data_IF_412157008058
#
_entry.id   IF_412157008058
#
_cell.length_a   1.000
_cell.length_b   1.000
_cell.length_c   1.000
_cell.angle_alpha   90.00
_cell.angle_beta   90.00
_cell.angle_gamma   90.00
#
_symmetry.space_group_name_H-M   'P 1'
#
loop_
_entity.id
_entity.type
_entity.pdbx_description
1 polymer ?
#
# COMPACT_ATOMS: atom_id res chain seq x y z
N UNK A 1 -36.39 -20.33 -4.23
CA UNK A 1 -35.75 -18.69 -4.45
C UNK A 1 -35.38 -18.08 -3.52
N UNK A 2 -34.24 -17.67 -3.10
CA UNK A 2 -34.23 -16.47 -1.98
C UNK A 2 -34.43 -15.69 -1.46
N UNK A 3 -35.19 -15.47 -0.40
CA UNK A 3 -36.24 -14.60 0.18
C UNK A 3 -35.44 -13.06 0.22
N UNK A 4 -33.78 -13.46 0.67
CA UNK A 4 -33.14 -12.55 0.71
C UNK A 4 -32.52 -11.93 -0.55
N UNK A 5 -32.30 -12.46 -1.82
CA UNK A 5 -31.94 -11.97 -3.07
C UNK A 5 -33.14 -11.53 -3.90
N UNK A 6 -34.23 -12.16 -3.42
CA UNK A 6 -35.43 -11.38 -4.18
C UNK A 6 -36.32 -10.02 -3.58
N UNK A 7 -35.82 -10.04 -2.60
CA UNK A 7 -35.85 -8.63 -1.86
C UNK A 7 -34.82 -7.67 -2.76
N UNK A 8 -33.80 -7.75 -2.39
CA UNK A 8 -32.32 -7.14 -2.75
C UNK A 8 -32.54 -6.90 -4.21
N UNK A 9 -33.12 -7.64 -5.31
CA UNK A 9 -33.39 -7.54 -6.25
C UNK A 9 -34.35 -7.01 -6.56
N UNK A 10 -35.38 -6.12 -5.62
CA UNK A 10 -36.62 -5.74 -5.58
C UNK A 10 -36.07 -4.29 -5.84
N UNK A 11 -35.48 -4.31 -4.82
CA UNK A 11 -34.80 -2.90 -4.34
C UNK A 11 -33.35 -2.50 -3.86
N UNK A 12 -32.39 -2.65 -4.93
CA UNK A 12 -30.79 -2.60 -4.73
C UNK A 12 -30.72 -1.37 -3.70
N UNK A 13 -29.32 -0.96 -3.22
CA UNK A 13 -29.20 -0.11 -2.31
C UNK A 13 -28.71 0.78 -3.51
N UNK A 14 -27.90 1.87 -3.35
CA UNK A 14 -27.56 2.91 -4.30
C UNK A 14 -25.85 2.18 -4.79
N UNK A 15 -25.81 2.04 -3.86
CA UNK A 15 -24.26 1.40 -3.51
C UNK A 15 -23.76 -0.01 -4.31
N UNK A 16 -24.87 -0.18 -4.83
CA UNK A 16 -25.16 -1.93 -5.50
C UNK A 16 -24.05 -2.12 -6.39
N UNK A 17 -23.94 -1.15 -7.02
CA UNK A 17 -23.52 -1.17 -8.49
C UNK A 17 -21.75 -0.53 -8.71
N UNK A 18 -21.51 -0.40 -7.60
CA UNK A 18 -20.32 0.06 -7.24
C UNK A 18 -19.40 -1.37 -7.51
N UNK A 19 -17.98 -1.14 -7.85
CA UNK A 19 -17.38 -2.48 -8.49
C UNK A 19 -16.28 -2.67 -7.00
N UNK A 20 -16.10 -4.04 -7.16
CA UNK A 20 -15.42 -4.26 -6.25
C UNK A 20 -13.77 -4.05 -6.56
N UNK A 21 -13.09 -3.22 -5.78
CA UNK A 21 -11.67 -2.92 -6.02
C UNK A 21 -10.56 -3.88 -5.36
N UNK A 22 -9.63 -4.08 -6.30
CA UNK A 22 -8.49 -4.44 -6.31
C UNK A 22 -7.96 -4.40 -5.05
N UNK A 23 -7.07 -5.08 -4.21
CA UNK A 23 -6.19 -4.66 -2.86
C UNK A 23 -5.15 -4.29 -3.61
N UNK A 24 -4.35 -3.16 -3.65
CA UNK A 24 -2.73 -3.07 -4.14
C UNK A 24 -2.06 -3.18 -3.33
N UNK A 25 -1.66 -4.83 -3.34
CA UNK A 25 -0.42 -5.58 -2.49
C UNK A 25 0.41 -5.19 -2.62
N UNK A 26 0.74 -5.02 -3.77
CA UNK A 26 2.33 -4.55 -4.53
C UNK A 26 3.31 -3.05 -3.32
N UNK A 27 2.04 -1.98 -2.95
CA UNK A 27 3.02 -1.36 -2.49
C UNK A 27 3.27 -1.81 -0.88
N UNK A 28 2.55 -2.82 -0.92
CA UNK A 28 3.26 -3.65 1.01
C UNK A 28 4.25 -4.34 0.12
N UNK A 29 4.26 -5.04 -0.36
CA UNK A 29 5.43 -5.91 -1.26
C UNK A 29 6.81 -5.00 -1.82
N UNK A 30 6.76 -4.22 -2.14
CA UNK A 30 7.55 -3.56 -2.94
C UNK A 30 8.07 -2.59 -1.79
N UNK A 31 7.63 -1.69 -1.05
CA UNK A 31 7.65 -0.52 -0.09
C UNK A 31 7.40 -1.32 1.67
N UNK A 32 7.16 -2.29 1.52
CA UNK A 32 7.11 -2.84 3.40
C UNK A 32 8.11 -2.10 4.32
N UNK A 33 9.55 -2.13 3.88
CA UNK A 33 10.26 -1.30 4.35
C UNK A 33 9.99 0.16 4.93
N UNK A 34 9.08 0.55 4.45
CA UNK A 34 8.53 2.51 4.48
C UNK A 34 7.26 2.45 5.28
N UNK A 35 6.82 0.96 6.38
CA UNK A 35 5.90 0.95 7.00
C UNK A 35 6.64 1.49 8.28
N UNK A 36 5.94 2.84 8.99
CA UNK A 36 6.11 3.18 10.37
C UNK A 36 4.99 2.49 11.84
N UNK A 37 3.66 2.87 11.37
CA UNK A 37 2.86 1.76 12.34
C UNK A 37 1.93 0.68 11.50
N UNK A 38 2.14 -0.43 11.99
CA UNK A 38 1.20 -1.84 11.96
C UNK A 38 0.05 -2.05 13.02
N UNK A 39 -0.54 -1.58 12.90
CA UNK A 39 -1.73 -2.24 13.95
C UNK A 39 -2.33 -3.30 13.40
N UNK A 40 -2.35 -4.37 14.38
CA UNK A 40 -3.25 -5.43 13.92
C UNK A 40 -4.54 -5.89 15.05
N UNK A 41 -5.54 -6.53 15.05
CA UNK A 41 -6.67 -7.24 15.97
C UNK A 41 -7.08 -8.28 15.28
N UNK A 42 -7.59 -9.24 16.13
CA UNK A 42 -8.12 -10.19 15.96
C UNK A 42 -9.62 -10.15 16.35
N UNK A 43 -10.23 -9.19 16.74
CA UNK A 43 -11.59 -9.16 16.94
C UNK A 43 -12.04 -7.94 17.07
N UNK A 44 -11.12 -6.97 15.72
CA UNK A 44 -11.62 -5.74 15.78
C UNK A 44 -13.17 -5.46 14.67
N UNK A 45 -13.58 -4.30 14.92
CA UNK A 45 -15.02 -4.01 13.83
C UNK A 45 -14.47 -2.75 13.14
N UNK A 46 -15.13 -2.91 11.82
CA UNK A 46 -15.26 -2.02 10.57
C UNK A 46 -16.54 -1.44 10.47
N UNK A 47 -16.69 -0.19 9.36
CA UNK A 47 -18.19 0.08 8.70
C UNK A 47 -17.81 -0.91 7.96
N UNK A 48 -19.00 -1.62 7.09
CA UNK A 48 -19.25 -2.75 6.18
C UNK A 48 -19.23 -1.96 4.82
N UNK A 49 -19.82 -0.63 4.66
CA UNK A 49 -19.78 0.18 3.59
C UNK A 49 -18.30 0.65 3.30
N UNK A 50 -17.36 1.04 4.43
CA UNK A 50 -15.91 1.57 4.15
C UNK A 50 -14.91 0.41 3.66
N UNK A 51 -15.66 -1.10 3.46
CA UNK A 51 -14.84 -2.00 2.35
C UNK A 51 -15.52 -1.76 1.50
N UNK A 52 -14.13 -1.87 0.37
CA UNK A 52 -13.84 -1.04 -1.06
C UNK A 52 -13.90 -2.06 -1.72
N UNK A 53 -13.38 -3.70 -1.45
CA UNK A 53 -12.34 -4.25 -2.73
C UNK A 53 -12.03 -5.87 -1.74
N UNK A 54 -11.31 -6.62 -2.79
CA UNK A 54 -10.70 -7.69 -2.02
C UNK A 54 -9.80 -7.88 -3.01
N UNK A 55 -8.47 -8.74 -2.21
CA UNK A 55 -7.40 -9.30 -2.86
C UNK A 55 -7.82 -10.43 -3.47
N UNK A 56 -8.61 -11.13 -3.65
CA UNK A 56 -9.76 -12.15 -4.39
C UNK A 56 -9.32 -11.80 -5.83
N UNK A 57 -8.78 -12.33 -6.89
CA UNK A 57 -8.86 -11.59 -8.45
C UNK A 57 -10.28 -11.88 -8.93
N UNK A 58 -10.82 -13.24 -8.64
CA UNK A 58 -12.21 -13.35 -9.31
C UNK A 58 -13.14 -12.78 -9.19
N UNK A 59 -13.15 -11.74 -7.73
CA UNK A 59 -14.54 -10.89 -7.54
C UNK A 59 -13.59 -9.33 -7.85
N UNK A 60 -13.03 -8.96 -8.38
CA UNK A 60 -12.34 -7.77 -8.45
C UNK A 60 -13.56 -7.31 -9.60
N UNK A 61 -13.44 -6.20 -10.01
CA UNK A 61 -14.30 -5.53 -11.50
C UNK A 61 -16.14 -6.06 -11.06
N UNK A 62 -16.11 -6.68 -10.53
CA UNK A 62 -17.79 -7.17 -10.27
C UNK A 62 -18.30 -6.09 -9.52
N UNK A 63 -19.81 -5.77 -9.83
CA UNK A 63 -20.56 -4.89 -8.85
C UNK A 63 -20.79 -5.68 -7.95
N UNK A 64 -21.01 -4.92 -6.81
CA UNK A 64 -21.50 -5.68 -5.36
C UNK A 64 -22.96 -6.60 -5.38
N UNK A 65 -23.59 -5.95 -6.57
CA UNK A 65 -25.17 -6.63 -6.87
C UNK A 65 -24.90 -7.74 -7.80
N UNK A 66 -23.79 -7.50 -8.71
CA UNK A 66 -23.39 -8.91 -9.50
C UNK A 66 -22.82 -10.04 -8.10
N UNK A 67 -22.07 -9.51 -7.68
CA UNK A 67 -21.37 -10.44 -6.30
C UNK A 67 -22.34 -11.11 -6.11
N UNK A 68 -23.62 -10.56 -5.46
CA UNK A 68 -24.56 -11.71 -4.96
C UNK A 68 -25.06 -13.07 -5.98
N UNK A 69 -24.97 -12.96 -7.38
CA UNK A 69 -25.45 -13.91 -8.14
C UNK A 69 -24.49 -14.92 -8.41
N UNK A 70 -22.63 -13.92 -8.75
CA UNK A 70 -21.95 -14.78 -9.32
C UNK A 70 -20.97 -14.98 -8.48
N UNK A 71 -20.84 -14.71 -7.08
CA UNK A 71 -19.56 -15.33 -6.54
C UNK A 71 -19.94 -17.20 -6.45
N UNK A 72 -18.69 -17.60 -6.21
CA UNK A 72 -18.35 -18.98 -6.44
C UNK A 72 -19.06 -19.45 -5.01
N UNK A 73 -19.51 -19.32 -3.85
CA UNK A 73 -20.08 -19.66 -2.74
C UNK A 73 -21.49 -19.56 -2.50
N UNK A 74 -21.84 -18.59 -3.01
CA UNK A 74 -23.04 -17.80 -2.69
C UNK A 74 -23.79 -18.78 -2.62
N UNK A 75 -24.21 -19.38 -3.03
CA UNK A 75 -25.20 -20.66 -3.22
C UNK A 75 -25.74 -21.13 -2.21
N UNK A 76 -24.15 -21.42 -1.42
CA UNK A 76 -24.06 -22.14 -0.06
C UNK A 76 -24.15 -20.70 1.09
N UNK A 77 -23.93 -20.09 0.83
CA UNK A 77 -23.99 -18.24 1.84
C UNK A 77 -25.25 -17.61 2.57
N UNK A 78 -25.85 -17.86 1.50
CA UNK A 78 -27.32 -16.70 1.15
C UNK A 78 -28.28 -17.59 2.31
N UNK A 79 -28.30 -19.15 1.73
CA UNK A 79 -28.79 -19.82 2.78
C UNK A 79 -28.77 -19.81 4.53
N UNK A 80 -27.16 -20.01 4.51
CA UNK A 80 -26.48 -19.77 5.46
C UNK A 80 -26.92 -18.44 6.62
N UNK A 81 -27.42 -17.38 5.72
CA UNK A 81 -27.79 -16.26 6.30
C UNK A 81 -28.85 -16.30 6.99
N UNK A 82 -29.70 -16.65 5.79
CA UNK A 82 -31.27 -16.78 6.09
C UNK A 82 -32.01 -17.68 7.06
N UNK A 83 -30.85 -18.54 7.23
CA UNK A 83 -31.00 -19.66 8.77
C UNK A 83 -30.45 -19.44 10.09
N UNK A 84 -29.05 -18.51 9.87
CA UNK A 84 -28.56 -17.61 10.99
C UNK A 84 -27.94 -16.31 10.70
N UNK A 85 -28.94 -15.40 10.78
CA UNK A 85 -28.17 -13.72 10.53
C UNK A 85 -27.59 -13.64 11.91
N UNK A 86 -27.65 -14.36 12.76
CA UNK A 86 -27.20 -13.49 13.99
C UNK A 86 -25.29 -13.63 13.88
N UNK A 87 -25.14 -14.40 13.36
CA UNK A 87 -23.86 -15.12 12.72
C UNK A 87 -22.96 -13.42 11.91
N UNK A 88 -24.13 -12.20 11.77
CA UNK A 88 -23.49 -10.98 11.25
C UNK A 88 -23.24 -9.99 12.28
N UNK A 89 -24.35 -10.37 13.32
CA UNK A 89 -24.77 -9.53 14.60
C UNK A 89 -24.37 -9.33 15.51
N UNK A 90 -23.38 -10.72 16.25
CA UNK A 90 -23.12 -11.02 17.10
C UNK A 90 -20.97 -9.76 17.11
N UNK A 91 -21.00 -10.14 18.12
CA UNK A 91 -19.81 -9.43 18.19
C UNK A 91 -18.52 -10.24 18.77
N UNK A 92 -18.85 -11.48 18.76
CA UNK A 92 -17.65 -12.55 18.69
C UNK A 92 -16.64 -12.58 18.00
N UNK A 93 -15.34 -13.11 17.87
CA UNK A 93 -14.73 -13.49 16.89
C UNK A 93 -15.30 -14.57 16.16
N UNK A 94 -15.15 -13.70 14.48
CA UNK A 94 -15.72 -14.75 13.53
C UNK A 94 -14.98 -16.10 13.42
N UNK A 95 -15.76 -16.58 13.24
CA UNK A 95 -15.24 -18.59 12.93
C UNK A 95 -16.07 -19.05 11.23
N UNK A 96 -15.22 -18.94 10.48
CA UNK A 96 -14.43 -19.30 9.81
C UNK A 96 -13.29 -17.55 9.96
N UNK A 97 -12.33 -17.03 10.82
CA UNK A 97 -12.18 -15.79 10.62
C UNK A 97 -12.16 -14.67 9.36
N UNK A 98 -12.40 -13.81 9.26
CA UNK A 98 -12.31 -12.62 8.18
C UNK A 98 -11.30 -11.71 8.15
N UNK A 99 -10.13 -11.62 7.34
CA UNK A 99 -8.98 -10.77 7.34
C UNK A 99 -9.25 -9.87 6.35
N UNK A 100 -9.18 -8.16 6.87
CA UNK A 100 -8.99 -6.86 6.14
C UNK A 100 -7.83 -6.48 6.06
N UNK A 101 -7.55 -5.63 5.22
CA UNK A 101 -5.95 -4.54 5.19
C UNK A 101 -6.96 -3.33 5.24
N UNK A 102 -6.08 -2.33 5.89
CA UNK A 102 -6.03 -0.64 4.99
C UNK A 102 -4.62 -0.42 4.97
N UNK A 103 -4.82 0.90 4.13
CA UNK A 103 -3.43 2.04 4.34
C UNK A 103 -3.71 3.29 5.14
N UNK A 104 -5.19 3.50 5.21
CA UNK A 104 -5.86 4.89 5.60
C UNK A 104 -6.43 4.60 7.11
N UNK A 105 -6.76 3.38 7.25
CA UNK A 105 -7.98 2.67 8.32
C UNK A 105 -9.13 3.51 8.05
N UNK A 106 -9.69 3.90 6.98
CA UNK A 106 -11.03 4.34 6.33
C UNK A 106 -11.53 3.36 5.28
N UNK A 107 -10.51 2.89 4.27
CA UNK A 107 -10.65 2.19 3.27
C UNK A 107 -10.20 0.41 3.51
N UNK A 108 -11.63 -0.04 3.73
CA UNK A 108 -11.06 -1.86 4.26
C UNK A 108 -11.19 -2.68 2.81
N UNK A 109 -10.04 -3.55 2.73
CA UNK A 109 -9.84 -4.51 1.76
C UNK A 109 -9.85 -5.55 1.97
N UNK A 110 -10.89 -6.88 2.14
CA UNK A 110 -11.20 -8.19 2.06
C UNK A 110 -9.80 -8.58 1.96
N UNK A 111 -8.68 -9.38 2.94
CA UNK A 111 -7.42 -9.89 2.58
C UNK A 111 -7.23 -11.19 3.07
N UNK A 112 -8.28 -11.90 3.33
CA UNK A 112 -8.39 -13.72 3.06
C UNK A 112 -9.40 -13.87 3.80
N UNK A 113 -10.34 -14.80 3.29
CA UNK A 113 -11.68 -15.42 3.41
C UNK A 113 -12.22 -14.18 3.72
N UNK A 114 -13.86 -14.65 3.67
CA UNK A 114 -15.12 -13.23 4.41
C UNK A 114 -15.61 -13.13 3.08
N UNK A 115 -15.10 -13.03 1.87
CA UNK A 115 -15.14 -12.03 0.62
C UNK A 115 -17.21 -12.56 0.12
N UNK A 116 -17.49 -13.48 0.65
CA UNK A 116 -19.03 -13.80 0.55
C UNK A 116 -20.18 -13.17 1.72
N UNK A 117 -19.23 -13.16 2.78
CA UNK A 117 -19.98 -12.52 3.96
C UNK A 117 -19.76 -11.48 4.75
N UNK A 118 -18.69 -10.76 3.81
CA UNK A 118 -18.82 -9.36 3.36
C UNK A 118 -19.75 -8.54 2.88
N UNK A 119 -20.07 -8.97 1.84
CA UNK A 119 -21.03 -9.28 0.50
C UNK A 119 -22.41 -8.85 1.03
N UNK A 120 -22.82 -10.20 1.93
CA UNK A 120 -23.75 -10.33 2.44
C UNK A 120 -24.16 -9.52 3.89
N UNK A 121 -23.53 -9.32 4.21
CA UNK A 121 -23.27 -8.21 5.54
C UNK A 121 -23.20 -6.74 4.93
N UNK A 122 -22.68 -5.95 4.06
CA UNK A 122 -23.21 -5.10 3.22
C UNK A 122 -24.86 -4.66 2.77
N UNK A 123 -25.16 -5.87 2.80
CA UNK A 123 -26.70 -6.02 2.02
C UNK A 123 -27.79 -6.03 2.97
N UNK A 124 -27.52 -6.93 4.06
CA UNK A 124 -28.21 -7.14 5.05
C UNK A 124 -28.07 -6.18 6.32
N UNK A 125 -27.13 -5.22 6.72
CA UNK A 125 -26.83 -3.94 7.30
C UNK A 125 -27.72 -2.63 6.69
N UNK A 126 -27.46 -2.53 5.57
CA UNK A 126 -28.46 -1.90 4.46
C UNK A 126 -29.97 -1.83 4.81
N UNK A 127 -30.07 -2.83 4.73
CA UNK A 127 -31.60 -3.49 5.25
C UNK A 127 -32.16 -2.62 6.35
N UNK A 128 -31.21 -3.65 7.55
CA UNK A 128 -31.42 -3.46 9.02
C UNK A 128 -31.05 -2.21 9.39
N UNK A 129 -30.56 -0.68 8.73
CA UNK A 129 -29.94 0.18 9.21
C UNK A 129 -28.64 0.58 10.25
N UNK A 130 -27.77 -0.70 9.88
CA UNK A 130 -26.80 -0.76 10.86
C UNK A 130 -25.30 -0.50 9.83
N UNK A 131 -24.36 -0.30 10.16
CA UNK A 131 -23.03 -0.31 9.60
C UNK A 131 -21.99 -1.02 10.12
N UNK A 132 -21.75 -1.63 11.26
CA UNK A 132 -20.56 -2.27 11.91
C UNK A 132 -20.43 -3.83 11.55
N UNK A 133 -19.43 -4.50 11.02
CA UNK A 133 -19.21 -5.71 11.30
C UNK A 133 -18.13 -6.24 12.27
N UNK A 134 -18.27 -6.44 13.25
CA UNK A 134 -17.42 -6.94 14.31
C UNK A 134 -17.06 -8.39 14.40
N UNK A 135 -15.92 -8.77 15.44
CA UNK A 135 -15.35 -9.85 15.29
C UNK A 135 -14.34 -10.36 14.60
N UNK A 136 -13.68 -9.47 13.63
CA UNK A 136 -12.85 -9.15 12.21
C UNK A 136 -11.78 -9.35 12.79
N UNK A 137 -10.58 -10.03 11.95
CA UNK A 137 -9.12 -9.91 11.57
C UNK A 137 -8.97 -8.42 10.84
N UNK A 138 -8.13 -7.62 11.12
CA UNK A 138 -7.63 -6.24 10.90
C UNK A 138 -6.20 -6.20 11.29
N UNK A 139 -5.81 -5.68 9.53
CA UNK A 139 -4.73 -5.11 9.38
C UNK A 139 -4.62 -3.63 8.93
N UNK A 140 -4.05 -2.93 9.38
CA UNK A 140 -4.03 -1.49 9.26
C UNK A 140 -2.75 -1.00 9.37
N UNK A 141 -1.85 -0.25 7.79
CA UNK A 141 -0.48 -0.40 7.65
C UNK A 141 -0.18 1.29 7.23
N UNK A 142 0.14 1.59 8.66
CA UNK A 142 0.50 3.63 8.13
C UNK A 142 2.26 3.61 7.35
N UNK A 143 2.16 4.07 6.69
CA UNK A 143 3.51 4.46 5.79
C UNK A 143 4.03 5.61 6.23
N UNK A 144 5.40 5.76 5.96
CA UNK A 144 6.21 7.14 5.56
C UNK A 144 6.26 7.48 4.18
N UNK A 145 5.19 8.33 3.96
CA UNK A 145 5.07 8.34 2.73
C UNK A 145 5.95 9.45 2.01
N UNK A 146 6.28 10.37 3.40
CA UNK A 146 7.25 11.58 2.77
C UNK A 146 8.67 10.73 2.20
N UNK A 147 9.13 9.81 3.94
CA UNK A 147 10.14 8.77 3.19
C UNK A 147 10.39 8.53 2.27
N UNK A 148 8.89 7.56 1.57
CA UNK A 148 8.89 6.70 0.81
C UNK A 148 8.96 7.42 -0.69
N UNK A 149 8.53 8.76 -1.09
CA UNK A 149 8.62 9.68 -2.12
C UNK A 149 10.09 10.28 -2.27
N UNK A 150 10.42 10.38 -0.96
CA UNK A 150 12.03 10.67 -1.33
C UNK A 150 12.84 10.04 -1.81
N UNK A 151 12.92 8.54 -1.30
CA UNK A 151 13.41 7.38 -1.57
C UNK A 151 13.38 6.98 -3.42
N UNK A 152 12.14 7.12 -3.63
CA UNK A 152 11.44 6.32 -5.00
C UNK A 152 11.94 8.03 -6.43
N UNK A 153 12.27 9.25 -5.62
CA UNK A 153 13.25 10.44 -6.59
C UNK A 153 14.39 9.79 -6.57
N UNK A 154 15.27 9.26 -5.00
CA UNK A 154 16.53 9.22 -5.16
C UNK A 154 16.82 8.01 -5.97
N UNK A 155 16.05 6.82 -6.25
CA UNK A 155 16.42 6.13 -6.89
C UNK A 155 16.08 5.86 -8.30
N UNK A 156 15.08 7.65 -8.88
CA UNK A 156 15.16 7.61 -10.24
C UNK A 156 16.79 8.59 -10.73
N UNK A 157 16.88 9.52 -9.78
CA UNK A 157 18.13 10.16 -9.88
C UNK A 157 19.53 9.33 -9.66
N UNK A 158 19.54 8.08 -8.85
CA UNK A 158 20.83 7.21 -8.95
C UNK A 158 20.62 6.30 -10.47
N UNK A 159 19.34 6.14 -11.19
CA UNK A 159 19.57 5.85 -12.67
C UNK A 159 19.93 6.69 -13.75
N UNK A 160 19.87 7.93 -13.19
CA UNK A 160 20.53 8.84 -14.42
C UNK A 160 21.87 8.77 -14.12
N UNK A 161 22.45 8.61 -12.76
CA UNK A 161 23.88 8.38 -12.55
C UNK A 161 25.01 7.07 -13.03
N UNK A 162 23.87 6.14 -13.12
CA UNK A 162 24.07 4.68 -13.32
C UNK A 162 24.29 4.54 -15.15
N UNK A 163 23.62 5.55 -15.83
CA UNK A 163 23.19 5.63 -17.37
C UNK A 163 24.81 6.41 -17.80
N UNK A 164 25.52 6.86 -16.61
CA UNK A 164 26.35 7.73 -16.83
C UNK A 164 27.99 6.84 -16.49
N UNK A 165 27.46 5.64 -15.68
CA UNK A 165 28.88 4.61 -15.17
C UNK A 165 29.24 4.94 -13.92
N UNK A 166 28.70 5.65 -12.95
CA UNK A 166 28.24 5.82 -11.84
C UNK A 166 27.21 5.32 -10.78
N UNK A 167 27.68 4.15 -10.13
CA UNK A 167 26.79 3.19 -9.75
C UNK A 167 26.72 3.54 -8.22
N UNK A 168 25.86 3.98 -7.49
CA UNK A 168 25.58 4.28 -6.17
C UNK A 168 25.12 2.95 -5.69
N UNK A 169 24.87 2.74 -4.19
CA UNK A 169 24.03 2.09 -3.83
C UNK A 169 22.85 2.50 -2.58
N UNK A 170 21.86 1.99 -2.65
CA UNK A 170 20.96 2.71 -2.16
C UNK A 170 19.89 1.99 -1.06
N UNK A 171 19.82 1.47 0.00
CA UNK A 171 19.31 0.27 0.55
C UNK A 171 18.44 0.98 1.76
N UNK A 172 17.31 0.39 1.63
CA UNK A 172 16.27 0.47 2.70
C UNK A 172 16.12 0.10 3.38
N UNK A 173 16.22 -0.05 5.08
CA UNK A 173 15.95 -0.95 6.53
C UNK A 173 14.95 -0.43 7.35
N UNK A 174 13.81 -1.39 7.43
CA UNK A 174 12.93 -0.95 8.68
C UNK A 174 13.70 -1.21 9.88
N UNK A 175 13.47 -0.12 10.73
CA UNK A 175 13.94 -0.34 12.27
C UNK A 175 12.75 -0.59 13.01
N UNK A 176 12.90 -1.65 13.90
CA UNK A 176 12.04 -1.39 14.68
C UNK A 176 12.14 -0.88 15.95
N UNK A 177 11.11 -0.28 16.79
CA UNK A 177 11.44 1.06 17.89
C UNK A 177 10.80 0.56 19.01
N UNK A 178 9.23 -0.28 19.02
CA UNK A 178 8.38 -0.50 19.87
C UNK A 178 7.17 -0.99 19.65
N UNK A 179 6.45 -2.13 20.11
CA UNK A 179 5.82 -2.56 20.29
C UNK A 179 4.41 -2.32 21.51
N UNK A 180 3.65 -2.33 21.61
CA UNK A 180 2.33 -2.22 21.94
C UNK A 180 1.35 -3.15 21.65
N UNK A 181 0.93 -4.37 23.00
CA UNK A 181 0.21 -5.15 22.72
C UNK A 181 -0.55 -5.92 24.08
N UNK A 182 -1.68 -6.65 23.98
CA UNK A 182 -1.77 -7.56 24.91
C UNK A 182 -2.73 -8.95 24.05
N UNK A 183 -3.73 -9.31 24.81
CA UNK A 183 -3.78 -10.78 24.16
C UNK A 183 -5.23 -9.85 23.65
N UNK A 184 -5.17 -10.17 21.79
CA UNK A 184 -5.81 -10.05 20.64
C UNK A 184 -5.79 -8.52 19.81
N UNK A 185 -4.41 -8.10 19.84
CA UNK A 185 -4.21 -6.72 19.36
C UNK A 185 -2.80 -6.27 19.58
N UNK A 186 -2.19 -5.92 18.73
CA UNK A 186 -0.76 -5.36 18.54
C UNK A 186 -1.22 -3.59 17.88
N UNK A 187 -0.03 -2.92 18.11
CA UNK A 187 0.56 -1.73 17.53
C UNK A 187 2.06 -2.40 17.34
N UNK A 188 2.31 -2.45 16.41
CA UNK A 188 4.35 -2.32 16.13
C UNK A 188 4.74 -0.87 15.52
N UNK A 189 5.51 0.18 15.92
CA UNK A 189 5.85 1.11 15.75
C UNK A 189 7.53 0.85 14.97
N UNK A 190 7.73 1.62 13.89
CA UNK A 190 9.11 1.35 13.31
C UNK A 190 9.53 2.98 12.61
N UNK A 191 10.56 3.01 12.54
CA UNK A 191 11.34 3.79 11.66
C UNK A 191 12.07 3.43 10.29
N UNK A 192 12.15 4.14 9.21
CA UNK A 192 13.24 4.31 8.05
C UNK A 192 14.52 4.57 8.14
N UNK A 193 15.26 3.57 8.09
CA UNK A 193 16.70 4.23 7.48
C UNK A 193 16.63 3.85 5.86
N UNK A 194 17.44 4.96 5.55
CA UNK A 194 18.29 4.55 3.94
C UNK A 194 19.78 4.97 4.21
N UNK A 195 20.25 4.18 3.78
CA UNK A 195 21.89 3.64 3.54
C UNK A 195 22.58 4.32 2.22
N UNK A 196 23.16 5.16 1.84
CA UNK A 196 23.61 5.57 0.74
C UNK A 196 25.03 5.60 0.55
N UNK A 197 25.72 4.73 -0.38
CA UNK A 197 26.94 4.45 -0.53
C UNK A 197 27.38 4.57 -2.19
N UNK A 198 28.61 5.51 -1.95
CA UNK A 198 29.19 5.04 -3.34
C UNK A 198 29.69 3.76 -3.73
N UNK A 199 29.24 3.24 -4.78
CA UNK A 199 29.49 2.02 -4.93
C UNK A 199 31.08 1.42 -5.21
N UNK A 200 31.41 0.29 -4.78
CA UNK A 200 32.65 -0.34 -4.74
C UNK A 200 33.46 0.22 -6.54
N UNK A 201 32.64 0.40 -7.55
CA UNK A 201 33.16 0.15 -8.82
C UNK A 201 32.98 1.49 -9.10
N UNK A 202 32.55 2.99 -8.54
CA UNK A 202 32.91 4.15 -9.03
C UNK A 202 34.28 4.58 -9.36
N UNK A 203 34.65 4.62 -10.69
CA UNK A 203 36.07 4.96 -10.95
C UNK A 203 36.47 6.24 -10.48
N UNK A 204 35.60 7.26 -10.20
CA UNK A 204 35.78 8.68 -10.17
C UNK A 204 35.22 8.80 -8.49
N UNK A 205 36.29 9.99 -8.29
CA UNK A 205 35.73 10.26 -6.77
C UNK A 205 34.80 11.02 -6.94
N UNK A 206 33.87 11.05 -5.98
CA UNK A 206 32.11 11.76 -5.76
C UNK A 206 33.11 12.97 -5.06
N UNK A 207 32.22 14.39 -6.09
CA UNK A 207 32.65 15.48 -5.38
C UNK A 207 32.57 15.44 -3.92
N UNK A 208 32.78 16.29 -2.78
CA UNK A 208 33.26 16.79 -1.58
C UNK A 208 31.87 17.18 -1.03
N UNK A 209 31.02 17.60 -1.83
CA UNK A 209 30.10 17.42 -0.93
C UNK A 209 28.97 16.54 -0.91
N UNK A 210 28.87 15.39 -1.71
CA UNK A 210 28.24 13.83 -1.91
C UNK A 210 29.09 12.84 -0.76
N UNK A 211 28.26 13.15 0.21
CA UNK A 211 29.10 11.19 1.07
C UNK A 211 29.73 10.06 0.63
N UNK A 212 30.57 9.61 0.98
CA UNK A 212 30.96 8.15 0.46
C UNK A 212 29.64 7.17 1.08
N UNK A 213 29.61 7.42 2.02
CA UNK A 213 28.53 6.82 2.96
C UNK A 213 27.63 7.55 3.59
N UNK A 214 26.73 7.41 4.17
CA UNK A 214 25.78 7.95 4.71
C UNK A 214 24.47 7.13 5.13
N UNK A 215 24.07 6.92 6.67
CA UNK A 215 23.04 6.83 7.17
C UNK A 215 22.07 7.74 7.19
N UNK A 216 20.90 7.50 6.37
CA UNK A 216 19.66 8.79 6.40
C UNK A 216 18.62 8.30 7.09
N UNK A 217 18.17 8.96 8.17
CA UNK A 217 16.65 8.45 9.28
C UNK A 217 15.80 9.60 9.30
N UNK A 218 15.74 10.80 8.25
CA UNK A 218 15.09 11.84 8.45
C UNK A 218 14.75 11.92 6.89
N UNK A 219 13.01 12.44 6.34
CA UNK A 219 13.31 12.99 4.90
C UNK A 219 13.63 14.23 4.80
N UNK A 220 14.33 14.81 5.29
CA UNK A 220 15.21 16.19 4.75
C UNK A 220 16.52 16.01 4.71
N UNK A 221 17.19 14.92 5.28
CA UNK A 221 18.54 14.51 4.94
C UNK A 221 18.17 13.91 3.51
N UNK A 222 16.82 13.00 3.03
CA UNK A 222 17.12 12.50 2.15
C UNK A 222 17.25 13.27 0.89
N UNK A 223 16.50 14.56 1.15
CA UNK A 223 16.63 15.77 0.22
C UNK A 223 17.25 16.60 0.27
N UNK A 224 18.46 16.83 1.41
CA UNK A 224 19.57 17.36 1.13
C UNK A 224 20.78 15.94 0.32
N UNK A 225 20.48 15.42 0.39
CA UNK A 225 21.21 13.93 -0.70
C UNK A 225 20.67 14.12 -2.11
N UNK A 226 19.55 14.38 -2.55
CA UNK A 226 19.13 14.30 -3.69
C UNK A 226 19.52 15.80 -4.65
N UNK A 227 19.41 16.43 -3.59
CA UNK A 227 19.97 17.64 -4.03
C UNK A 227 21.71 18.04 -4.15
N UNK A 228 22.44 17.27 -3.48
CA UNK A 228 24.09 16.99 -4.14
C UNK A 228 24.20 16.67 -4.93
N UNK A 229 23.26 15.20 -5.28
CA UNK A 229 23.30 14.14 -6.67
C UNK A 229 23.14 14.88 -7.53
N UNK A 230 21.28 15.86 -7.72
CA UNK A 230 21.46 16.36 -8.90
C UNK A 230 21.96 17.79 -9.51
N UNK A 231 22.42 18.62 -8.64
CA UNK A 231 23.70 19.50 -8.69
C UNK A 231 24.69 19.04 -9.34
N UNK A 232 25.44 17.89 -9.13
CA UNK A 232 26.40 17.41 -9.67
C UNK A 232 26.22 16.56 -11.22
N UNK A 233 25.07 16.30 -11.05
CA UNK A 233 24.68 15.68 -12.36
C UNK A 233 24.69 16.45 -13.16
N UNK A 234 23.69 18.29 -13.12
CA UNK A 234 23.86 19.17 -13.73
C UNK A 234 25.05 19.84 -14.31
N UNK A 235 26.17 20.35 -13.05
CA UNK A 235 27.59 20.61 -13.34
C UNK A 235 28.29 19.46 -14.44
N UNK A 236 27.96 17.91 -15.00
CA UNK A 236 28.86 17.42 -15.52
C UNK A 236 27.88 17.90 -17.00
N UNK A 237 26.67 17.83 -16.54
CA UNK A 237 25.57 18.48 -18.38
C UNK A 237 26.60 19.76 -18.72
N UNK A 238 26.43 20.52 -17.96
CA UNK A 238 26.94 21.62 -18.48
C UNK A 238 28.87 21.81 -18.53
N UNK A 239 29.46 20.93 -17.98
CA UNK A 239 31.07 21.20 -18.33
C UNK A 239 30.76 20.00 -19.87
N UNK A 240 29.72 19.32 -20.39
CA UNK A 240 30.24 18.29 -21.19
C UNK A 240 29.97 19.24 -22.92
N UNK A 241 28.72 20.34 -22.63
CA UNK A 241 28.50 21.29 -23.42
C UNK A 241 29.53 21.72 -23.79
N UNK A 242 30.28 23.05 -22.82
CA UNK A 242 31.04 23.70 -23.17
C UNK A 242 32.27 23.36 -23.88
N UNK A 243 32.83 21.96 -23.64
CA UNK A 243 33.80 21.50 -24.29
C UNK A 243 33.35 20.93 -25.74
N UNK A 244 31.90 20.96 -26.30
CA UNK A 244 31.56 20.77 -27.33
C UNK A 244 31.82 21.90 -27.84
N UNK A 245 31.42 22.68 -27.60
CA UNK A 245 30.88 24.07 -28.23
C UNK A 245 32.52 24.91 -28.60
N UNK A 246 33.76 24.55 -27.35
CA UNK A 246 34.96 25.32 -27.62
C UNK A 246 35.75 23.80 -28.75
N UNK A 247 35.53 22.56 -28.81
CA UNK A 247 35.66 22.00 -29.95
C UNK A 247 35.34 22.64 -31.33
N UNK A 248 34.18 22.63 -31.31
CA UNK A 248 33.28 23.33 -32.42
C UNK A 248 34.33 25.11 -33.01
N UNK A 249 34.33 25.38 -32.17
CA UNK A 249 35.08 27.02 -32.53
C UNK A 249 36.53 26.98 -32.64
N UNK A 250 37.07 26.29 -32.48
CA UNK A 250 38.55 25.80 -32.34
C UNK A 250 39.06 25.00 -33.94
N UNK A 251 37.99 23.92 -33.94
CA UNK A 251 37.82 23.65 -35.67
C UNK A 251 37.54 25.16 -37.01
N UNK A 252 36.47 25.78 -36.42
CA UNK A 252 35.98 27.27 -37.63
C UNK A 252 37.09 27.89 -37.54
N UNK A 253 38.38 27.93 -36.52
CA UNK A 253 39.70 29.10 -36.36
C UNK A 253 40.79 28.49 -36.98
N UNK A 254 40.97 27.84 -37.90
CA UNK A 254 42.49 26.87 -38.47
C UNK A 254 41.18 26.60 -40.25
#
# INVERSE_FOLDING_TARGET
>A
MSDFLTRTDASPPHWASEQIEAWDDRKLRLHGSFIRRHYWTDCGSLNVFCVRGTEHPDYQGLTWHEFLHRGKRMDRNIPLLESNPDYYLGTERKFPSMYYNSYNGLDWFIGADGNHRTGLARFLFHERQMAYLHGLCLNHYEFDNAFLEAYLVLCEELRFHAAQGFYMDLEVTRVPESRRDTAGWKTDLFSTALRFSAGAGTREVLPANIPQSVTVREPAAARELLGALQAWRDARQRASRGGLLNRLLRRASR
#
